data_IF_636834951740
#
_entry.id   IF_636834951740
#
_cell.length_a   1.000
_cell.length_b   1.000
_cell.length_c   1.000
_cell.angle_alpha   90.00
_cell.angle_beta   90.00
_cell.angle_gamma   90.00
#
_symmetry.space_group_name_H-M   'P 1'
#
loop_
_entity.id
_entity.type
_entity.pdbx_description
1 polymer ?
#
# COMPACT_ATOMS: atom_id res chain seq x y z
N UNK A 1 -62.38 21.53 -32.63
CA UNK A 1 -61.89 21.38 -31.32
C UNK A 1 -62.10 23.06 -31.27
N UNK A 2 -62.68 23.02 -29.47
CA UNK A 2 -63.34 24.37 -29.77
C UNK A 2 -62.35 25.21 -28.66
N UNK A 3 -61.84 26.44 -28.77
CA UNK A 3 -60.25 26.80 -28.10
C UNK A 3 -61.00 26.69 -27.11
N UNK A 4 -59.80 26.51 -25.92
CA UNK A 4 -59.65 27.22 -24.60
C UNK A 4 -59.96 28.92 -24.11
N UNK A 5 -60.52 29.27 -23.71
CA UNK A 5 -61.01 30.45 -23.20
C UNK A 5 -60.33 31.44 -22.54
N UNK A 6 -60.10 32.28 -23.41
CA UNK A 6 -59.10 33.10 -22.97
C UNK A 6 -58.40 33.31 -21.23
N UNK A 7 -59.77 33.28 -20.67
CA UNK A 7 -59.19 33.87 -18.63
C UNK A 7 -58.51 32.57 -18.71
N UNK A 8 -58.65 31.15 -19.01
CA UNK A 8 -57.05 30.03 -18.82
C UNK A 8 -56.21 30.28 -19.29
N UNK A 9 -56.02 30.07 -20.47
CA UNK A 9 -54.54 30.78 -20.85
C UNK A 9 -53.85 31.74 -20.06
N UNK A 10 -54.63 32.85 -19.43
CA UNK A 10 -53.99 33.59 -18.74
C UNK A 10 -53.23 33.28 -17.43
N UNK A 11 -54.02 32.12 -16.46
CA UNK A 11 -53.65 31.71 -15.43
C UNK A 11 -52.48 30.84 -15.34
N UNK A 12 -52.17 30.30 -16.46
CA UNK A 12 -51.26 29.08 -17.11
C UNK A 12 -49.79 29.64 -16.85
N UNK A 13 -49.65 30.73 -16.74
CA UNK A 13 -47.86 31.16 -16.30
C UNK A 13 -48.18 31.27 -14.67
N UNK A 14 -49.24 31.36 -14.17
CA UNK A 14 -49.37 31.70 -12.49
C UNK A 14 -49.50 30.11 -11.84
N UNK A 15 -49.69 29.19 -12.64
CA UNK A 15 -50.28 27.86 -12.10
C UNK A 15 -48.63 26.80 -12.33
N UNK A 16 -48.43 27.37 -13.40
CA UNK A 16 -46.50 27.14 -13.38
C UNK A 16 -46.04 26.96 -12.66
N UNK A 17 -45.86 28.43 -12.17
CA UNK A 17 -44.99 29.24 -10.99
C UNK A 17 -45.36 28.39 -9.91
N UNK A 18 -46.40 28.53 -9.54
CA UNK A 18 -46.89 27.78 -8.36
C UNK A 18 -46.43 26.54 -8.32
N UNK A 19 -46.54 25.50 -9.41
CA UNK A 19 -46.42 24.55 -9.31
C UNK A 19 -44.44 24.16 -9.03
N UNK A 20 -44.08 24.85 -9.99
CA UNK A 20 -42.75 25.22 -9.23
C UNK A 20 -42.09 24.94 -8.58
N UNK A 21 -42.76 26.61 -7.53
CA UNK A 21 -42.37 26.58 -6.17
C UNK A 21 -42.97 25.42 -5.25
N UNK A 22 -44.02 24.75 -6.00
CA UNK A 22 -43.95 23.67 -4.95
C UNK A 22 -43.03 22.46 -4.99
N UNK A 23 -42.58 22.37 -6.14
CA UNK A 23 -41.90 21.15 -6.49
C UNK A 23 -40.46 21.91 -5.58
N UNK A 24 -40.00 22.79 -5.56
CA UNK A 24 -38.75 23.22 -4.74
C UNK A 24 -38.85 22.77 -3.46
N UNK A 25 -40.29 23.45 -3.01
CA UNK A 25 -40.41 23.16 -1.85
C UNK A 25 -40.20 21.79 -1.51
N UNK A 26 -40.80 21.25 -2.07
CA UNK A 26 -41.09 19.73 -1.71
C UNK A 26 -39.64 19.27 -1.74
N UNK A 27 -38.78 19.38 -3.36
CA UNK A 27 -37.24 18.95 -2.78
C UNK A 27 -36.59 19.44 -1.89
N UNK A 28 -36.90 20.50 -1.81
CA UNK A 28 -36.04 20.93 -0.38
C UNK A 28 -36.38 19.94 1.04
N UNK A 29 -37.74 20.31 1.01
CA UNK A 29 -38.26 18.53 2.55
C UNK A 29 -37.98 17.59 2.09
N UNK A 30 -37.87 17.25 1.19
CA UNK A 30 -37.79 15.77 0.58
C UNK A 30 -36.68 15.41 1.25
N UNK A 31 -36.62 15.11 2.07
CA UNK A 31 -35.24 14.00 2.72
C UNK A 31 -35.17 12.81 1.79
N UNK A 32 -34.57 12.17 1.06
CA UNK A 32 -34.26 11.27 0.45
C UNK A 32 -33.31 10.05 1.63
N UNK A 33 -32.72 10.67 2.46
CA UNK A 33 -32.54 9.57 3.15
C UNK A 33 -33.26 9.49 4.69
N UNK A 34 -34.10 10.71 4.64
CA UNK A 34 -34.95 10.52 6.36
C UNK A 34 -35.22 8.88 6.17
N UNK A 35 -35.29 7.82 5.24
CA UNK A 35 -35.72 6.04 6.28
C UNK A 35 -34.31 5.52 5.63
N UNK A 36 -33.12 6.19 5.65
CA UNK A 36 -31.77 5.79 5.53
C UNK A 36 -31.21 6.21 7.10
N UNK A 37 -31.64 4.49 7.56
CA UNK A 37 -30.49 4.01 8.55
C UNK A 37 -28.99 4.58 8.08
N UNK A 38 -28.22 5.39 8.59
CA UNK A 38 -26.88 5.14 8.44
C UNK A 38 -26.72 3.98 8.80
N UNK A 39 -26.43 2.96 7.79
CA UNK A 39 -25.61 1.55 7.84
C UNK A 39 -24.04 2.05 7.83
N UNK A 40 -23.41 2.08 9.08
CA UNK A 40 -22.17 2.43 9.05
C UNK A 40 -21.62 1.12 7.76
N UNK A 41 -20.63 1.15 7.41
CA UNK A 41 -19.97 -0.32 6.70
C UNK A 41 -20.12 -1.71 7.72
N UNK A 42 -20.87 -1.54 8.90
CA UNK A 42 -21.34 -2.48 9.66
C UNK A 42 -22.54 -2.60 9.81
N UNK A 43 -23.21 -3.48 9.24
CA UNK A 43 -24.93 -3.73 9.46
C UNK A 43 -25.37 -3.75 10.84
N UNK A 44 -26.61 -3.50 10.94
CA UNK A 44 -27.09 -3.09 12.28
C UNK A 44 -27.26 -4.63 13.58
N UNK A 45 -26.43 -5.79 13.49
CA UNK A 45 -26.36 -6.69 14.37
C UNK A 45 -25.11 -7.25 14.72
N UNK A 46 -24.59 -6.83 14.69
CA UNK A 46 -22.98 -6.63 15.60
C UNK A 46 -22.42 -5.56 16.57
N UNK A 47 -22.90 -5.12 17.78
CA UNK A 47 -22.53 -4.75 19.01
C UNK A 47 -20.97 -5.34 19.34
N UNK A 48 -20.56 -4.30 19.36
CA UNK A 48 -19.23 -4.64 19.71
C UNK A 48 -18.29 -5.32 20.65
N UNK A 49 -19.64 -5.56 21.35
CA UNK A 49 -19.36 -6.48 22.72
C UNK A 49 -19.42 -7.52 22.16
N UNK A 50 -19.40 -8.52 21.55
CA UNK A 50 -19.32 -9.71 20.95
C UNK A 50 -17.73 -9.96 20.42
N UNK A 51 -16.61 -9.13 20.77
CA UNK A 51 -15.43 -8.99 21.24
C UNK A 51 -15.16 -10.64 22.04
N UNK A 52 -15.33 -11.91 21.18
CA UNK A 52 -14.99 -12.59 22.13
C UNK A 52 -13.80 -12.28 22.55
N UNK A 53 -13.58 -12.15 23.87
CA UNK A 53 -11.94 -11.62 24.68
C UNK A 53 -11.58 -13.15 24.88
N UNK A 54 -11.45 -13.94 24.04
CA UNK A 54 -10.53 -14.96 23.69
C UNK A 54 -8.99 -14.47 24.03
N UNK A 55 -7.95 -14.78 24.85
CA UNK A 55 -6.57 -14.29 24.86
C UNK A 55 -5.88 -14.59 23.02
N UNK A 56 -5.95 -14.07 22.48
CA UNK A 56 -5.13 -14.07 21.13
C UNK A 56 -3.96 -14.37 21.37
N UNK A 57 -3.04 -15.58 21.13
CA UNK A 57 -2.24 -16.94 20.68
C UNK A 57 -1.41 -16.51 19.21
N UNK A 58 -0.56 -15.38 19.15
CA UNK A 58 0.04 -14.56 18.25
C UNK A 58 0.73 -16.14 17.51
N UNK A 59 0.58 -16.41 16.21
CA UNK A 59 1.58 -17.59 15.75
C UNK A 59 1.54 -19.45 16.58
N UNK A 60 0.32 -19.63 17.02
CA UNK A 60 -0.20 -20.42 17.73
C UNK A 60 0.42 -22.19 16.99
N UNK A 61 -0.34 -21.69 15.79
CA UNK A 61 -0.47 -23.06 14.97
C UNK A 61 1.00 -23.07 13.91
N UNK A 62 1.39 -24.20 13.75
CA UNK A 62 2.40 -24.50 12.73
C UNK A 62 1.71 -25.69 11.65
N UNK A 63 2.25 -25.55 10.33
CA UNK A 63 1.62 -26.93 9.89
C UNK A 63 2.66 -27.26 8.58
N UNK A 64 3.67 -28.09 8.73
CA UNK A 64 4.92 -28.15 7.22
C UNK A 64 4.45 -29.63 6.88
N UNK A 65 4.43 -28.89 5.44
CA UNK A 65 4.02 -29.98 4.34
C UNK A 65 4.83 -30.68 3.54
N UNK A 66 6.05 -29.90 3.67
CA UNK A 66 7.35 -30.73 2.80
C UNK A 66 8.38 -30.05 3.60
N UNK A 67 10.02 -31.00 3.39
CA UNK A 67 11.37 -30.70 3.87
C UNK A 67 11.55 -29.78 2.64
N UNK A 68 11.41 -29.55 1.73
CA UNK A 68 12.03 -29.38 0.43
C UNK A 68 12.63 -27.94 0.40
N UNK A 69 14.11 -28.00 -0.19
CA UNK A 69 14.79 -26.65 0.91
C UNK A 69 15.05 -26.17 -1.12
N UNK A 70 14.16 -25.15 -1.72
CA UNK A 70 14.83 -24.32 -2.96
C UNK A 70 16.03 -23.64 -3.12
N UNK A 71 16.79 -23.40 -4.23
CA UNK A 71 18.36 -23.41 -4.43
C UNK A 71 17.64 -22.06 -4.15
N UNK A 72 19.03 -21.04 -3.59
CA UNK A 72 19.12 -19.59 -3.38
C UNK A 72 18.87 -18.89 -4.74
N UNK A 73 18.49 -17.68 -4.27
CA UNK A 73 18.10 -17.26 -6.19
C UNK A 73 18.63 -15.52 -5.24
N UNK A 74 17.90 -14.54 -6.52
CA UNK A 74 17.68 -13.35 -6.37
C UNK A 74 16.88 -12.79 -5.14
N UNK A 75 16.33 -11.77 -4.56
CA UNK A 75 15.82 -11.87 -3.19
C UNK A 75 14.67 -10.07 -3.70
N UNK A 76 13.57 -10.57 -3.07
CA UNK A 76 12.53 -9.13 -3.23
C UNK A 76 12.03 -9.42 -1.68
N UNK A 77 12.97 -8.88 -0.58
CA UNK A 77 12.73 -9.32 0.52
C UNK A 77 11.85 -8.95 1.31
N UNK A 78 11.10 -7.79 1.15
CA UNK A 78 9.94 -6.72 1.43
C UNK A 78 9.30 -6.06 0.47
N UNK A 79 8.32 -5.10 1.01
CA UNK A 79 7.61 -4.46 0.37
C UNK A 79 8.65 -3.37 -0.40
N UNK A 80 8.60 -3.17 -1.52
CA UNK A 80 9.42 -2.37 -2.55
C UNK A 80 10.52 -2.91 -2.82
N UNK A 81 11.12 -3.86 -2.57
CA UNK A 81 12.09 -4.39 -2.92
C UNK A 81 13.44 -4.38 -1.76
N UNK A 82 14.09 -4.80 -2.28
CA UNK A 82 15.55 -5.01 -1.42
C UNK A 82 15.76 -3.31 -0.88
N UNK A 83 15.89 -2.77 -1.94
CA UNK A 83 16.18 -0.96 -1.38
C UNK A 83 14.92 0.05 -1.16
N UNK A 84 13.81 -0.59 -1.15
CA UNK A 84 12.59 -0.17 -1.16
C UNK A 84 12.26 1.05 -1.82
N UNK A 85 12.38 0.97 -2.92
CA UNK A 85 11.91 1.61 -4.46
C UNK A 85 11.18 0.92 -5.09
N UNK A 86 11.13 -0.26 -5.44
CA UNK A 86 10.20 -0.87 -6.22
C UNK A 86 11.11 -1.31 -7.84
N UNK A 87 12.61 -0.86 -7.71
CA UNK A 87 13.65 -1.18 -8.58
C UNK A 87 14.06 -2.51 -8.26
N UNK A 88 14.03 -3.21 -9.56
CA UNK A 88 14.68 -4.95 -9.70
C UNK A 88 16.06 -4.31 -10.00
N UNK A 89 17.13 -4.31 -9.06
CA UNK A 89 18.57 -4.76 -9.79
C UNK A 89 19.15 -6.22 -10.37
N UNK A 90 18.74 -6.36 -11.25
CA UNK A 90 19.06 -8.00 -12.13
C UNK A 90 20.10 -7.83 -13.31
N UNK A 91 21.02 -8.71 -13.52
CA UNK A 91 21.27 -9.48 -14.81
C UNK A 91 20.63 -9.77 -15.62
N UNK A 92 19.51 -10.61 -15.11
CA UNK A 92 18.77 -11.24 -16.14
C UNK A 92 17.64 -10.75 -16.78
N UNK A 93 17.66 -10.63 -18.04
CA UNK A 93 16.99 -10.04 -19.33
C UNK A 93 15.71 -10.63 -19.26
N UNK A 94 14.98 -9.57 -19.07
CA UNK A 94 13.33 -9.90 -19.14
C UNK A 94 12.49 -9.79 -20.54
N UNK A 95 11.38 -10.40 -20.60
CA UNK A 95 10.66 -9.96 -22.01
C UNK A 95 10.09 -8.81 -22.00
N UNK A 96 10.06 -8.37 -23.75
CA UNK A 96 9.69 -6.90 -24.28
C UNK A 96 8.53 -6.73 -24.47
N UNK A 97 7.71 -8.27 -24.99
CA UNK A 97 6.58 -8.24 -25.45
C UNK A 97 6.40 -9.97 -24.82
N UNK A 98 4.82 -9.86 -24.82
CA UNK A 98 4.33 -11.43 -25.24
C UNK A 98 3.99 -12.01 -26.48
N UNK A 99 4.27 -11.81 -27.65
CA UNK A 99 4.18 -11.69 -28.59
C UNK A 99 2.56 -12.03 -29.09
N UNK A 100 1.94 -11.73 -28.70
CA UNK A 100 0.13 -12.28 -28.62
C UNK A 100 -0.48 -13.56 -27.68
N UNK A 101 0.69 -14.08 -26.84
CA UNK A 101 0.41 -15.12 -25.95
C UNK A 101 0.67 -14.66 -24.43
N UNK A 102 -0.08 -15.55 -23.37
CA UNK A 102 -0.46 -15.11 -22.79
C UNK A 102 1.62 -15.54 -21.92
N UNK A 103 2.36 -14.88 -21.17
CA UNK A 103 3.19 -15.48 -19.87
C UNK A 103 2.71 -16.96 -19.77
N UNK A 104 4.02 -17.59 -19.63
CA UNK A 104 4.04 -19.04 -18.88
C UNK A 104 3.66 -18.87 -17.33
N UNK A 105 2.25 -19.17 -17.15
CA UNK A 105 1.86 -19.58 -15.38
C UNK A 105 2.53 -20.61 -14.92
N UNK A 106 3.93 -20.83 -14.19
CA UNK A 106 4.30 -21.70 -13.57
C UNK A 106 3.18 -22.40 -12.46
N UNK A 107 2.79 -21.39 -11.89
CA UNK A 107 1.39 -22.35 -10.64
C UNK A 107 0.45 -20.41 -10.14
N UNK A 108 -0.80 -21.48 -9.53
CA UNK A 108 -1.53 -20.42 -9.43
C UNK A 108 -2.15 -21.17 -7.49
N UNK A 109 -2.45 -20.45 -6.83
CA UNK A 109 -2.92 -20.55 -5.64
C UNK A 109 -3.84 -19.73 -5.43
N UNK A 110 -4.85 -20.52 -4.34
CA UNK A 110 -5.99 -19.69 -3.99
C UNK A 110 -5.40 -19.35 -2.43
N UNK A 111 -6.35 -18.05 -2.53
CA UNK A 111 -5.48 -17.55 -0.90
C UNK A 111 -7.58 -17.13 -0.53
N UNK A 112 -7.42 -16.23 0.87
CA UNK A 112 -8.51 -15.51 1.40
C UNK A 112 -8.33 -14.45 0.49
N UNK A 113 -9.72 -13.57 0.70
CA UNK A 113 -9.84 -12.33 0.37
C UNK A 113 -8.68 -11.40 0.74
N UNK A 114 -8.37 -10.34 -0.02
CA UNK A 114 -7.06 -9.39 0.45
C UNK A 114 -6.30 -9.28 -0.52
N UNK A 115 -5.38 -8.63 0.02
CA UNK A 115 -4.40 -7.43 -0.90
C UNK A 115 -3.01 -7.49 -0.30
N UNK A 116 -2.53 -8.53 0.08
CA UNK A 116 -0.95 -8.51 0.49
C UNK A 116 -0.57 -9.10 -0.40
N UNK A 117 0.79 -8.10 -0.77
CA UNK A 117 2.11 -8.66 -1.46
C UNK A 117 2.60 -9.74 -1.43
N UNK A 118 3.81 -10.65 -2.03
CA UNK A 118 4.57 -11.43 -1.87
C UNK A 118 6.04 -11.13 -1.07
N UNK A 119 6.69 -11.73 -0.26
CA UNK A 119 8.15 -11.05 -0.24
C UNK A 119 8.62 -12.49 -0.77
N UNK A 120 9.63 -12.51 -1.52
CA UNK A 120 10.68 -13.30 -2.08
C UNK A 120 12.09 -13.50 -1.27
N UNK A 121 12.41 -14.50 -0.96
CA UNK A 121 13.61 -14.53 -0.25
C UNK A 121 14.51 -16.09 -0.78
N UNK A 122 15.66 -16.33 -1.37
CA UNK A 122 16.45 -17.46 -1.37
C UNK A 122 15.23 -18.73 -2.12
N UNK A 123 14.26 -18.31 -3.27
CA UNK A 123 13.72 -18.92 -3.86
C UNK A 123 12.46 -19.70 -3.06
N UNK A 124 12.27 -18.84 -2.04
CA UNK A 124 10.70 -19.30 -1.03
C UNK A 124 10.03 -17.78 -1.31
N UNK A 125 8.46 -17.79 -1.29
CA UNK A 125 7.64 -16.83 -1.31
C UNK A 125 6.81 -16.76 -0.13
N UNK A 126 7.04 -16.01 0.64
CA UNK A 126 5.95 -15.88 1.85
C UNK A 126 5.00 -14.49 1.42
N UNK A 127 3.98 -14.69 2.22
CA UNK A 127 2.59 -13.96 1.87
C UNK A 127 1.08 -14.15 2.80
N UNK A 128 1.00 -13.14 3.14
CA UNK A 128 0.36 -12.98 4.37
C UNK A 128 -1.39 -13.62 3.98
N UNK A 129 -1.68 -14.42 4.44
CA UNK A 129 -3.41 -15.07 3.96
C UNK A 129 -4.37 -14.54 5.36
N UNK A 130 -5.72 -14.38 4.86
CA UNK A 130 -7.11 -14.30 6.14
C UNK A 130 -7.54 -15.60 5.58
N UNK A 131 -7.68 -16.89 6.10
CA UNK A 131 -8.45 -17.72 5.94
C UNK A 131 -9.71 -17.63 6.93
N UNK A 132 -10.90 -17.52 5.54
CA UNK A 132 -12.13 -17.26 6.18
C UNK A 132 -13.09 -18.42 6.81
N UNK A 133 -12.95 -19.39 6.70
CA UNK A 133 -13.41 -20.59 7.34
C UNK A 133 -12.66 -20.64 8.63
N UNK A 134 -11.35 -21.20 8.11
CA UNK A 134 -10.66 -20.98 9.91
C UNK A 134 -10.83 -19.85 10.67
N UNK A 135 -11.10 -18.67 10.27
CA UNK A 135 -10.99 -17.31 11.07
C UNK A 135 -9.47 -17.11 11.59
N UNK A 136 -8.67 -17.25 10.42
CA UNK A 136 -7.57 -17.10 10.73
C UNK A 136 -6.44 -15.97 10.33
N UNK A 137 -5.75 -15.58 10.71
CA UNK A 137 -4.44 -14.96 9.92
C UNK A 137 -3.32 -15.96 10.17
N UNK A 138 -2.92 -15.69 8.66
CA UNK A 138 -1.73 -16.65 8.54
C UNK A 138 0.03 -16.44 7.75
N UNK A 139 0.52 -16.74 7.83
CA UNK A 139 1.50 -16.30 6.76
C UNK A 139 1.62 -18.10 6.27
N UNK A 140 1.78 -17.91 4.88
CA UNK A 140 2.11 -19.18 4.09
C UNK A 140 3.51 -19.18 3.45
N UNK A 141 4.27 -19.93 3.05
CA UNK A 141 5.40 -20.11 2.86
C UNK A 141 5.59 -21.00 1.35
N UNK A 142 5.71 -20.89 0.34
CA UNK A 142 5.61 -21.72 -1.20
C UNK A 142 7.33 -21.44 -1.62
N UNK A 143 7.87 -22.43 -2.42
CA UNK A 143 8.55 -22.59 -3.67
C UNK A 143 8.39 -22.14 -4.50
N UNK A 144 9.49 -20.95 -4.67
CA UNK A 144 9.15 -19.58 -6.03
C UNK A 144 8.76 -20.53 -7.30
N UNK A 145 9.31 -21.39 -7.70
CA UNK A 145 9.38 -22.39 -9.01
C UNK A 145 8.16 -22.95 -9.11
N UNK A 146 7.77 -23.80 -8.02
CA UNK A 146 6.70 -24.76 -8.17
C UNK A 146 5.10 -24.92 -7.34
N UNK A 147 5.47 -23.83 -6.94
CA UNK A 147 4.24 -23.53 -5.69
C UNK A 147 3.81 -24.17 -5.60
N UNK A 148 4.79 -25.37 -4.68
CA UNK A 148 4.44 -25.85 -3.88
C UNK A 148 4.55 -25.39 -2.24
N UNK A 149 3.59 -25.47 -1.29
CA UNK A 149 3.23 -25.07 0.00
C UNK A 149 4.48 -25.65 0.38
N UNK A 150 5.34 -24.77 1.40
CA UNK A 150 6.23 -25.60 2.72
C UNK A 150 5.97 -25.81 3.59
N UNK A 151 5.37 -24.96 4.27
CA UNK A 151 4.53 -24.81 5.73
C UNK A 151 3.64 -22.86 5.64
N UNK A 152 2.98 -23.21 6.55
CA UNK A 152 1.97 -21.95 6.80
C UNK A 152 2.11 -22.01 8.70
N UNK A 153 2.18 -20.75 9.36
CA UNK A 153 1.96 -20.45 10.40
C UNK A 153 0.62 -19.60 11.24
N UNK A 154 -0.15 -20.04 11.64
CA UNK A 154 -1.06 -18.87 11.66
C UNK A 154 -2.01 -19.14 13.36
N UNK A 155 -2.64 -17.90 13.49
CA UNK A 155 -3.57 -17.86 14.52
C UNK A 155 -4.86 -17.58 15.06
N UNK A 156 -5.54 -17.66 15.62
CA UNK A 156 -6.90 -17.76 15.47
C UNK A 156 -7.38 -16.14 15.44
N UNK A 157 -8.24 -15.74 14.35
CA UNK A 157 -8.25 -14.41 14.70
C UNK A 157 -9.72 -14.03 14.10
N UNK A 158 -10.94 -13.89 14.48
CA UNK A 158 -11.91 -12.90 14.47
C UNK A 158 -11.94 -11.76 14.15
N UNK A 159 -12.19 -11.31 12.22
CA UNK A 159 -12.46 -10.08 11.77
C UNK A 159 -13.68 -10.10 10.80
N UNK A 160 -14.04 -8.94 10.35
CA UNK A 160 -15.26 -8.54 9.37
C UNK A 160 -14.39 -8.49 7.96
N UNK A 161 -15.35 -9.54 7.16
CA UNK A 161 -14.82 -8.91 6.02
C UNK A 161 -14.71 -7.33 5.38
N UNK A 162 -13.77 -6.81 4.90
CA UNK A 162 -13.63 -5.07 4.92
C UNK A 162 -12.43 -4.78 3.92
N UNK A 163 -13.31 -4.65 2.42
CA UNK A 163 -12.40 -5.02 1.36
C UNK A 163 -11.25 -5.52 1.26
N UNK A 164 -11.52 -6.88 1.75
CA UNK A 164 -10.08 -8.08 1.42
C UNK A 164 -9.34 -7.81 3.02
N UNK A 165 -8.77 -8.82 3.72
CA UNK A 165 -8.28 -8.75 5.55
C UNK A 165 -6.87 -8.43 5.35
N UNK A 166 -6.31 -8.80 4.73
CA UNK A 166 -4.41 -9.02 4.77
C UNK A 166 -4.04 -8.33 3.38
N UNK A 167 -3.11 -6.78 4.09
CA UNK A 167 -2.58 -6.31 3.40
C UNK A 167 -1.38 -5.72 2.91
N UNK A 168 -0.38 -6.17 4.28
CA UNK A 168 0.76 -5.86 4.06
C UNK A 168 1.86 -6.98 3.46
N UNK A 169 3.00 -6.62 3.12
CA UNK A 169 3.82 -7.74 2.82
C UNK A 169 5.06 -8.14 4.07
N UNK A 170 5.34 -8.81 4.08
CA UNK A 170 6.44 -9.59 4.97
C UNK A 170 7.72 -9.10 4.74
N UNK A 171 8.22 -8.69 5.93
CA UNK A 171 10.09 -8.69 5.62
C UNK A 171 10.84 -9.58 6.15
N UNK A 172 12.16 -10.08 5.33
CA UNK A 172 12.32 -10.98 5.44
C UNK A 172 14.28 -10.88 5.21
N UNK A 173 15.24 -11.24 6.04
CA UNK A 173 16.01 -11.31 5.57
C UNK A 173 16.82 -12.73 6.14
N UNK A 174 18.31 -12.53 6.13
CA UNK A 174 19.00 -13.85 6.44
C UNK A 174 18.25 -15.08 7.06
N UNK A 175 17.85 -14.32 8.59
CA UNK A 175 17.85 -14.90 9.57
C UNK A 175 16.23 -14.90 10.18
N UNK A 176 15.44 -13.89 9.86
CA UNK A 176 14.03 -13.32 10.36
C UNK A 176 12.80 -13.31 8.98
N UNK A 177 11.63 -13.43 9.85
CA UNK A 177 10.49 -12.94 9.07
C UNK A 177 9.66 -12.36 9.89
N UNK A 178 9.38 -10.97 9.72
CA UNK A 178 8.35 -10.15 10.30
C UNK A 178 7.24 -9.83 9.34
N UNK A 179 5.84 -9.89 10.39
CA UNK A 179 5.10 -9.87 9.45
C UNK A 179 4.14 -8.72 10.66
N UNK A 180 2.94 -7.97 9.97
CA UNK A 180 2.12 -7.57 10.75
C UNK A 180 0.55 -7.84 10.17
N UNK A 181 -0.11 -8.33 11.31
CA UNK A 181 -1.29 -9.15 10.76
C UNK A 181 -2.61 -7.52 10.73
N UNK A 182 -3.70 -8.02 10.15
CA UNK A 182 -4.61 -6.87 9.90
C UNK A 182 -5.02 -5.76 11.28
N UNK A 183 -5.35 -6.75 12.55
CA UNK A 183 -4.79 -6.04 13.54
C UNK A 183 -4.35 -5.55 14.03
N UNK A 184 -2.87 -5.41 13.76
CA UNK A 184 -1.66 -4.63 13.81
C UNK A 184 -0.80 -5.92 14.70
N UNK A 185 -1.36 -7.33 14.61
CA UNK A 185 -0.63 -8.42 15.42
C UNK A 185 1.04 -8.45 14.70
N UNK A 186 1.73 -8.22 15.63
CA UNK A 186 3.10 -8.52 14.81
C UNK A 186 4.20 -9.61 15.21
N UNK A 187 4.39 -10.76 14.24
CA UNK A 187 5.03 -12.17 14.73
C UNK A 187 6.51 -11.96 14.12
N UNK A 188 7.41 -12.11 14.96
CA UNK A 188 8.45 -12.88 14.05
C UNK A 188 8.56 -14.28 14.06
N UNK A 189 9.62 -14.52 13.60
CA UNK A 189 9.78 -16.45 13.14
C UNK A 189 11.25 -16.98 12.83
N UNK A 190 11.85 -17.01 12.74
CA UNK A 190 13.04 -17.91 12.44
C UNK A 190 13.23 -18.41 11.13
N UNK A 191 13.80 -17.36 9.91
CA UNK A 191 13.52 -18.01 8.62
C UNK A 191 13.63 -19.04 8.28
N UNK A 192 14.95 -20.24 8.71
CA UNK A 192 14.61 -21.46 8.19
C UNK A 192 13.72 -22.52 8.79
N UNK A 193 13.60 -22.21 10.01
CA UNK A 193 12.27 -23.19 10.44
C UNK A 193 11.15 -22.90 10.65
N UNK A 194 10.64 -21.36 10.45
CA UNK A 194 9.24 -21.23 10.92
C UNK A 194 9.09 -21.16 11.94
N UNK A 195 10.26 -21.31 13.18
CA UNK A 195 9.46 -21.17 14.15
C UNK A 195 9.02 -19.76 15.06
N UNK A 196 8.34 -19.60 15.52
CA UNK A 196 7.63 -18.65 16.38
C UNK A 196 9.11 -18.07 17.27
N UNK A 197 9.14 -16.86 17.16
CA UNK A 197 10.11 -16.16 18.48
C UNK A 197 9.31 -15.67 19.12
N UNK A 198 8.44 -14.43 18.78
CA UNK A 198 7.61 -13.28 19.41
C UNK A 198 6.75 -13.15 18.96
N UNK A 199 5.70 -12.56 19.22
CA UNK A 199 4.55 -11.66 18.83
C UNK A 199 4.22 -10.57 20.11
N UNK A 200 4.08 -9.59 19.06
CA UNK A 200 3.37 -8.27 19.71
C UNK A 200 2.33 -7.88 19.54
N UNK A 201 0.71 -7.67 20.25
CA UNK A 201 -0.18 -6.77 19.54
C UNK A 201 -0.08 -5.10 19.85
N UNK A 202 0.09 -4.76 18.61
CA UNK A 202 0.04 -3.12 18.74
C UNK A 202 -0.44 -2.13 19.39
N UNK A 203 -2.10 -3.26 19.35
CA UNK A 203 -3.26 -2.26 19.58
C UNK A 203 -3.22 -1.96 21.00
N UNK A 204 -2.80 -3.36 21.94
CA UNK A 204 -2.92 -3.35 23.43
C UNK A 204 -1.70 -2.80 24.07
N UNK A 205 -0.85 -2.79 23.42
CA UNK A 205 0.69 -2.60 24.07
C UNK A 205 1.16 -1.08 24.05
N UNK A 206 0.54 -0.56 22.49
CA UNK A 206 0.70 1.07 22.08
C UNK A 206 -0.39 1.78 22.36
N UNK A 207 -1.72 1.03 22.86
CA UNK A 207 -2.92 1.94 22.03
C UNK A 207 -3.03 2.50 20.57
N UNK A 208 -2.60 1.72 19.96
CA UNK A 208 -2.34 1.85 18.21
C UNK A 208 -4.10 1.63 17.75
N UNK A 209 -4.64 2.98 17.38
CA UNK A 209 -5.40 3.00 16.25
C UNK A 209 -5.22 2.35 15.16
N UNK A 210 -5.77 0.83 14.72
CA UNK A 210 -5.79 0.24 13.55
C UNK A 210 -6.54 0.97 12.53
N UNK A 211 -6.09 1.44 11.44
CA UNK A 211 -6.53 2.46 10.32
C UNK A 211 -7.95 1.51 9.78
N UNK A 212 -8.91 2.41 8.88
CA UNK A 212 -9.84 2.13 8.30
C UNK A 212 -9.36 1.39 7.17
N UNK A 213 -9.80 -0.26 6.79
CA UNK A 213 -9.82 -0.89 6.27
C UNK A 213 -8.45 -1.82 6.78
N UNK A 214 -8.30 -2.06 8.01
CA UNK A 214 -7.16 -2.87 8.83
C UNK A 214 -5.63 -2.45 7.93
N UNK A 215 -4.63 -2.61 9.02
CA UNK A 215 -3.25 -2.66 8.72
C UNK A 215 -3.12 -3.04 7.02
N UNK A 216 -2.08 -1.82 7.13
CA UNK A 216 -1.80 -1.70 5.27
C UNK A 216 0.07 -1.31 5.75
N UNK A 217 0.64 -0.85 6.67
CA UNK A 217 1.82 -0.88 6.38
C UNK A 217 2.54 -2.10 6.69
N UNK A 218 3.44 -2.00 5.92
CA UNK A 218 4.82 -2.89 6.01
C UNK A 218 5.80 -2.73 7.06
N UNK A 219 5.88 -4.12 7.48
CA UNK A 219 7.10 -3.41 8.55
C UNK A 219 8.54 -3.90 7.89
N UNK A 220 9.56 -3.24 7.93
CA UNK A 220 10.67 -3.36 7.81
C UNK A 220 11.58 -4.37 8.61
N UNK A 221 13.02 -5.13 8.36
CA UNK A 221 14.44 -5.07 9.21
C UNK A 221 15.25 -4.53 8.48
N UNK A 222 15.95 -3.75 9.98
CA UNK A 222 17.02 -3.23 9.48
C UNK A 222 18.01 -3.66 10.18
N UNK A 223 19.44 -4.41 10.22
CA UNK A 223 20.59 -4.89 10.85
C UNK A 223 19.79 -5.86 12.21
N UNK A 224 18.77 -6.74 11.68
CA UNK A 224 18.13 -7.86 12.98
C UNK A 224 17.14 -6.69 13.95
N UNK A 225 16.92 -5.60 13.22
CA UNK A 225 16.20 -4.45 14.30
C UNK A 225 14.83 -4.59 13.22
N UNK A 226 13.41 -5.20 13.68
CA UNK A 226 11.90 -4.80 13.34
C UNK A 226 11.84 -3.41 13.23
N UNK A 227 11.56 -2.91 12.37
CA UNK A 227 11.18 -1.31 12.78
C UNK A 227 9.38 -0.95 12.83
N UNK A 228 8.65 -0.98 13.12
CA UNK A 228 6.81 -0.98 12.96
C UNK A 228 6.71 0.55 13.66
N UNK A 229 5.90 1.20 12.76
CA UNK A 229 5.33 2.49 13.13
C UNK A 229 3.81 1.97 13.76
N UNK A 230 3.40 2.70 15.18
CA UNK A 230 2.54 1.80 15.64
C UNK A 230 1.61 2.96 16.01
N UNK A 231 2.14 4.37 15.66
CA UNK A 231 1.14 5.50 16.00
C UNK A 231 0.30 5.75 17.38
N UNK A 232 0.68 5.37 18.46
CA UNK A 232 -0.53 5.46 19.29
C UNK A 232 0.99 6.05 21.03
N UNK A 233 0.66 5.32 22.27
CA UNK A 233 1.67 6.16 22.56
C UNK A 233 3.33 6.45 22.06
N UNK A 234 3.91 5.45 21.50
CA UNK A 234 4.84 5.62 20.50
C UNK A 234 4.61 6.01 19.14
N UNK A 235 5.28 6.91 18.34
CA UNK A 235 5.24 6.88 16.92
C UNK A 235 5.81 5.86 15.97
N UNK A 236 6.59 5.00 17.17
CA UNK A 236 7.35 3.98 16.18
C UNK A 236 8.39 3.18 17.15
N UNK A 237 8.63 1.80 16.95
CA UNK A 237 9.27 1.33 18.16
C UNK A 237 10.21 0.52 16.74
N UNK A 238 11.44 0.29 17.60
CA UNK A 238 12.61 -0.74 17.07
C UNK A 238 12.30 -1.68 18.40
N UNK A 239 12.24 -3.17 17.74
CA UNK A 239 12.67 -3.95 18.50
C UNK A 239 13.86 -5.34 18.06
N UNK A 240 14.66 -5.60 19.29
CA UNK A 240 15.27 -6.94 18.37
C UNK A 240 14.46 -8.20 17.93
N UNK A 241 14.99 -8.53 16.73
CA UNK A 241 14.34 -9.58 16.40
C UNK A 241 14.69 -11.11 17.13
N UNK A 242 15.51 -11.05 17.71
CA UNK A 242 16.24 -12.34 18.00
C UNK A 242 15.14 -12.95 19.30
N UNK A 243 14.98 -11.73 20.38
CA UNK A 243 14.56 -11.58 21.68
C UNK A 243 13.34 -11.33 21.85
N UNK A 244 12.67 -10.06 20.78
CA UNK A 244 11.53 -9.17 21.29
C UNK A 244 11.68 -8.07 21.71
N UNK A 245 13.10 -7.98 22.66
CA UNK A 245 13.14 -6.97 23.05
C UNK A 245 12.48 -5.23 22.81
N UNK A 246 12.30 -4.23 23.10
CA UNK A 246 12.17 -3.10 22.92
C UNK A 246 13.48 -2.00 23.14
N UNK A 247 13.96 -2.14 22.08
CA UNK A 247 15.59 -1.33 21.82
C UNK A 247 14.65 0.51 22.17
N UNK A 248 14.05 0.79 21.46
CA UNK A 248 13.81 1.96 21.20
C UNK A 248 12.29 2.24 21.24
N UNK A 249 11.78 3.42 21.47
CA UNK A 249 10.20 4.48 21.41
C UNK A 249 10.63 5.22 21.01
N UNK A 250 10.08 5.79 19.66
CA UNK A 250 9.54 7.23 19.28
C UNK A 250 9.08 8.13 19.87
N UNK A 251 9.12 8.94 21.06
CA UNK A 251 7.95 9.91 21.06
C UNK A 251 6.74 9.98 20.25
N UNK A 252 5.43 10.54 20.69
CA UNK A 252 4.33 10.48 20.05
C UNK A 252 3.68 12.12 20.42
N UNK A 253 4.00 12.91 20.56
CA UNK A 253 3.29 14.54 21.38
C UNK A 253 2.23 14.62 20.60
N UNK A 254 2.10 14.75 19.66
CA UNK A 254 1.27 15.00 18.09
C UNK A 254 -0.06 13.94 18.74
N UNK A 255 0.40 13.13 19.14
CA UNK A 255 -1.08 12.02 19.32
C UNK A 255 -0.92 11.57 17.39
N UNK A 256 0.02 11.11 17.14
CA UNK A 256 -0.61 11.00 15.26
C UNK A 256 -0.71 9.11 15.61
N UNK A 257 -1.33 8.83 13.77
CA UNK A 257 -1.97 7.98 14.05
C UNK A 257 -1.53 7.14 13.08
N UNK A 258 -1.41 5.72 13.36
CA UNK A 258 -0.96 4.65 12.31
C UNK A 258 -1.51 5.37 11.13
N UNK A 259 -0.89 5.18 9.86
CA UNK A 259 -1.46 4.94 8.62
C UNK A 259 -1.20 4.07 7.87
N UNK A 260 -1.62 3.58 6.49
CA UNK A 260 -1.37 2.66 5.72
C UNK A 260 0.27 2.60 5.02
N UNK A 261 0.85 3.87 4.92
CA UNK A 261 2.59 4.46 4.79
C UNK A 261 3.13 3.11 5.14
N UNK A 262 4.34 2.98 4.93
CA UNK A 262 5.11 2.31 5.63
C UNK A 262 6.48 2.91 5.38
N UNK A 263 7.45 2.50 6.23
CA UNK A 263 8.66 3.21 7.02
C UNK A 263 9.30 3.33 5.62
N UNK A 264 9.99 4.27 5.79
CA UNK A 264 11.38 4.03 4.86
C UNK A 264 12.43 4.40 5.40
N UNK A 265 13.43 3.77 4.62
CA UNK A 265 14.86 3.88 5.40
C UNK A 265 15.48 5.18 4.35
N UNK A 266 15.74 5.66 5.24
CA UNK A 266 16.71 6.66 4.46
C UNK A 266 18.08 7.60 4.59
N UNK A 267 18.76 8.12 4.03
CA UNK A 267 20.06 8.87 4.54
C UNK A 267 20.33 9.88 4.30
N UNK A 268 20.70 11.01 5.01
CA UNK A 268 20.43 12.23 4.17
C UNK A 268 21.46 12.94 5.01
N UNK A 269 22.60 14.25 5.02
CA UNK A 269 23.46 14.66 5.87
C UNK A 269 24.53 13.96 6.32
N UNK A 270 24.98 12.80 6.31
CA UNK A 270 25.17 11.78 6.91
C UNK A 270 24.73 11.12 8.37
N UNK A 271 23.41 10.80 8.54
CA UNK A 271 22.53 10.51 8.97
C UNK A 271 21.42 9.62 8.76
N UNK A 272 22.04 8.54 9.10
CA UNK A 272 20.20 7.34 8.75
C UNK A 272 19.19 7.87 9.47
N UNK A 273 18.22 7.74 8.96
CA UNK A 273 16.55 7.75 9.73
C UNK A 273 15.52 6.74 8.63
N UNK A 274 14.78 6.69 9.36
CA UNK A 274 13.52 6.21 9.09
C UNK A 274 12.24 7.58 8.78
N UNK A 275 12.17 7.62 7.81
CA UNK A 275 11.16 8.58 7.49
C UNK A 275 9.40 7.77 7.22
N UNK A 276 8.69 8.12 8.00
CA UNK A 276 7.17 8.20 7.94
C UNK A 276 6.48 8.88 7.97
N UNK A 277 5.10 8.92 7.32
CA UNK A 277 4.00 9.84 7.22
C UNK A 277 2.53 9.19 7.66
N UNK A 278 2.25 9.50 8.79
CA UNK A 278 1.14 9.14 9.78
C UNK A 278 0.02 9.83 9.16
N UNK A 279 -0.84 9.66 10.18
CA UNK A 279 -1.92 10.39 10.09
C UNK A 279 -1.67 11.33 10.77
N UNK A 280 -1.62 12.65 10.62
CA UNK A 280 -1.25 13.90 11.88
C UNK A 280 0.30 14.49 10.98
N UNK A 281 0.76 13.88 10.24
CA UNK A 281 2.07 14.56 9.84
C UNK A 281 2.94 13.37 9.62
N UNK A 282 4.73 14.22 8.90
CA UNK A 282 5.57 13.33 8.53
C UNK A 282 6.49 13.45 9.27
N UNK A 283 7.25 12.92 9.57
CA UNK A 283 8.87 12.60 10.72
C UNK A 283 9.78 11.94 9.99
N UNK A 284 10.98 11.92 10.55
CA UNK A 284 12.28 11.13 10.38
C UNK A 284 12.70 10.99 11.54
N UNK A 285 13.06 10.01 11.91
CA UNK A 285 13.48 9.21 13.19
C UNK A 285 14.76 8.90 12.70
N UNK A 286 15.95 8.47 13.94
CA UNK A 286 17.07 7.78 13.80
C UNK A 286 16.92 6.94 13.37
N UNK A 287 17.79 6.01 13.30
CA UNK A 287 17.87 4.74 12.42
C UNK A 287 19.29 4.25 13.33
N UNK A 288 19.88 4.65 14.16
CA UNK A 288 21.01 4.57 14.50
C UNK A 288 22.02 5.44 15.40
N UNK A 289 22.47 4.89 16.09
CA UNK A 289 23.62 5.71 16.54
C UNK A 289 23.00 5.85 18.31
N UNK A 290 23.88 6.90 19.46
CA UNK A 290 22.97 6.88 20.60
C UNK A 290 21.93 7.56 20.76
N UNK A 291 21.18 8.26 19.50
CA UNK A 291 19.89 8.56 19.62
C UNK A 291 18.94 7.94 18.42
N UNK A 292 18.96 6.92 18.43
CA UNK A 292 18.36 5.94 17.81
C UNK A 292 16.60 5.92 18.20
N UNK A 293 15.86 5.83 17.67
CA UNK A 293 14.50 6.15 17.99
C UNK A 293 14.23 7.34 18.41
N UNK A 294 15.13 8.65 18.31
CA UNK A 294 14.55 9.97 18.41
C UNK A 294 14.07 10.66 17.18
N UNK A 295 13.16 11.92 17.45
CA UNK A 295 13.01 12.58 16.12
C UNK A 295 13.68 12.99 15.73
N UNK A 296 13.93 13.43 14.68
CA UNK A 296 15.11 14.19 13.89
C UNK A 296 14.50 15.36 13.10
N UNK A 297 13.21 15.58 12.84
CA UNK A 297 12.37 16.66 12.62
C UNK A 297 11.63 15.83 11.99
N UNK A 298 10.03 16.90 12.40
CA UNK A 298 9.03 16.49 12.09
C UNK A 298 8.12 17.38 11.56
N UNK A 299 6.88 17.50 10.79
CA UNK A 299 5.73 18.53 10.06
C UNK A 299 4.60 17.99 10.17
N UNK A 300 3.65 18.71 10.97
CA UNK A 300 2.07 18.72 10.58
C UNK A 300 1.52 18.78 9.60
N UNK A 301 2.42 19.73 8.64
CA UNK A 301 1.73 20.49 7.66
C UNK A 301 1.09 19.49 6.42
N UNK A 302 1.76 17.81 6.53
CA UNK A 302 0.39 17.22 5.79
C UNK A 302 0.25 15.95 6.82
N UNK A 303 -1.14 16.88 6.68
CA UNK A 303 -1.96 15.65 8.22
C UNK A 303 -3.52 15.47 7.11
N UNK A 304 -3.02 14.39 6.61
CA UNK A 304 -4.47 13.19 5.85
C UNK A 304 -4.84 12.28 6.80
N UNK A 305 -6.09 11.88 7.07
CA UNK A 305 -6.64 10.61 7.62
C UNK A 305 -6.40 9.44 7.17
N UNK A 306 -6.26 9.54 5.40
CA UNK A 306 -5.79 8.16 5.18
C UNK A 306 -4.48 8.70 4.15
N UNK A 307 -3.48 7.82 4.59
CA UNK A 307 -2.45 7.94 3.44
C UNK A 307 -1.74 6.53 3.64
N UNK A 308 -1.50 5.98 2.19
CA UNK A 308 -1.51 4.86 1.67
C UNK A 308 0.08 4.84 1.20
N UNK A 309 -0.09 5.70 0.10
CA UNK A 309 1.48 5.94 -0.39
C UNK A 309 2.71 5.90 0.66
N UNK A 310 3.60 5.74 0.81
CA UNK A 310 5.24 5.71 1.45
C UNK A 310 5.77 6.93 1.01
N UNK A 311 6.66 7.82 1.46
CA UNK A 311 7.48 8.78 1.42
C UNK A 311 8.08 8.36 0.45
N UNK A 312 8.80 9.27 -0.73
CA UNK A 312 9.70 8.87 -1.64
C UNK A 312 10.43 10.23 -1.37
N UNK A 313 11.68 9.89 -0.42
CA UNK A 313 12.92 10.15 -0.01
C UNK A 313 13.99 10.51 -1.39
N UNK A 314 15.10 11.78 -1.87
CA UNK A 314 15.71 11.75 -2.90
C UNK A 314 16.84 12.27 -2.44
N UNK A 315 17.93 12.46 -3.23
CA UNK A 315 19.14 12.41 -2.50
C UNK A 315 19.79 13.74 -2.19
N UNK A 316 19.06 15.09 -2.58
CA UNK A 316 19.25 15.97 -1.99
C UNK A 316 18.07 16.78 -0.92
N UNK A 317 17.73 15.83 -0.09
CA UNK A 317 17.01 16.23 0.95
C UNK A 317 15.71 16.50 0.80
N UNK A 318 15.28 16.64 -0.44
CA UNK A 318 13.61 16.70 -0.56
C UNK A 318 13.36 15.48 -0.56
N UNK A 319 11.72 15.42 0.09
CA UNK A 319 11.42 14.20 0.53
C UNK A 319 9.63 14.89 -0.25
N UNK A 320 9.36 13.76 -0.91
CA UNK A 320 8.01 14.13 -1.85
C UNK A 320 6.47 12.99 -1.25
N UNK A 321 6.08 13.75 -0.39
CA UNK A 321 4.42 12.59 -0.24
C UNK A 321 3.66 12.79 -0.66
N UNK A 322 2.35 11.61 -0.84
CA UNK A 322 1.11 11.88 -1.57
C UNK A 322 0.17 11.03 -0.93
N UNK A 323 -0.97 11.04 -1.08
CA UNK A 323 -2.45 10.03 -0.56
C UNK A 323 -3.54 10.73 -1.75
N UNK A 324 -4.43 9.37 -1.68
CA UNK A 324 -5.44 9.55 -2.45
C UNK A 324 -7.04 10.78 -1.78
N UNK A 325 -8.06 10.74 -1.67
CA UNK A 325 -9.24 10.87 -1.42
C UNK A 325 -9.09 12.77 -1.16
N UNK A 326 -8.80 13.27 -2.05
CA UNK A 326 -8.37 14.69 -2.56
C UNK A 326 -7.23 15.07 -1.54
N UNK A 327 -6.23 14.24 -0.78
CA UNK A 327 -5.40 14.71 -0.08
C UNK A 327 -4.20 15.71 -0.91
N UNK A 328 -3.98 14.93 -2.63
CA UNK A 328 -2.77 15.68 -3.21
C UNK A 328 -1.16 15.35 -3.21
N UNK A 329 -0.42 16.26 -3.20
CA UNK A 329 0.63 15.98 -2.51
C UNK A 329 1.46 17.34 -2.04
N UNK A 330 2.68 16.87 -1.29
CA UNK A 330 3.66 17.88 -0.65
C UNK A 330 4.92 17.26 -0.84
N UNK A 331 5.95 18.53 -1.65
CA UNK A 331 7.07 18.79 -1.57
C UNK A 331 7.62 19.08 -0.29
N UNK A 332 8.46 18.32 -0.03
CA UNK A 332 9.43 18.92 1.60
C UNK A 332 10.65 18.53 1.56
N UNK A 333 11.48 19.68 1.94
CA UNK A 333 13.11 19.97 1.75
C UNK A 333 14.08 20.00 3.41
N UNK A 334 14.78 19.02 3.51
CA UNK A 334 15.28 18.98 4.61
C UNK A 334 16.62 19.84 4.76
N UNK A 335 16.86 20.54 5.60
CA UNK A 335 18.03 21.38 5.46
C UNK A 335 18.92 20.92 6.97
N UNK A 336 19.98 21.00 6.89
CA UNK A 336 20.86 20.45 8.05
C UNK A 336 21.17 21.48 9.31
N UNK A 337 20.65 21.25 10.44
CA UNK A 337 20.88 22.05 11.46
C UNK A 337 21.61 21.27 12.71
N UNK A 338 21.80 22.06 14.03
CA UNK A 338 22.57 21.66 14.95
C UNK A 338 21.42 20.40 15.99
N UNK A 339 21.46 19.40 16.02
CA UNK A 339 20.93 18.31 16.47
C UNK A 339 19.92 17.43 15.21
N UNK A 340 19.87 17.88 14.87
CA UNK A 340 18.66 17.49 13.50
C UNK A 340 18.31 18.04 12.10
N UNK A 341 17.43 18.35 11.66
CA UNK A 341 17.38 18.64 10.86
C UNK A 341 16.30 19.90 11.00
N UNK A 342 15.69 21.00 10.26
CA UNK A 342 14.92 21.86 9.94
C UNK A 342 14.03 21.14 8.55
N UNK A 343 12.74 21.27 8.49
CA UNK A 343 11.70 20.67 7.47
C UNK A 343 11.18 22.03 6.42
N UNK A 344 11.00 22.42 5.66
CA UNK A 344 10.85 23.29 4.83
C UNK A 344 9.47 22.95 3.78
N UNK A 345 8.55 23.50 3.52
CA UNK A 345 7.45 22.89 2.44
C UNK A 345 8.44 23.78 1.43
N UNK A 346 8.43 23.18 0.41
CA UNK A 346 8.41 23.77 -0.73
C UNK A 346 7.06 23.85 -1.55
N UNK A 347 6.53 22.88 -1.59
CA UNK A 347 5.07 22.77 -2.47
C UNK A 347 4.24 21.98 -2.09
N UNK A 348 3.21 22.40 -2.28
CA UNK A 348 1.96 22.01 -2.02
C UNK A 348 0.75 21.92 -3.06
N UNK A 349 -0.22 20.81 -3.60
CA UNK A 349 -1.02 20.92 -4.50
C UNK A 349 -2.11 19.55 -4.84
N UNK A 350 -3.24 20.24 -5.24
CA UNK A 350 -4.13 19.15 -5.61
C UNK A 350 -3.96 17.83 -6.26
N UNK A 351 -4.84 17.08 -6.28
CA UNK A 351 -5.05 15.98 -7.19
C UNK A 351 -5.33 16.33 -8.84
N UNK A 352 -3.87 15.89 -9.44
CA UNK A 352 -4.57 16.33 -11.05
C UNK A 352 -3.59 17.58 -11.40
N UNK A 353 -3.39 18.51 -10.25
CA UNK A 353 -1.72 19.24 -10.71
C UNK A 353 -0.74 19.28 -10.62
N UNK A 354 0.08 17.97 -10.68
CA UNK A 354 0.63 17.35 -10.66
C UNK A 354 0.99 15.97 -10.20
N UNK A 355 2.07 15.31 -9.77
CA UNK A 355 1.88 14.12 -9.53
C UNK A 355 1.31 13.36 -8.01
N UNK A 356 0.22 12.66 -7.68
CA UNK A 356 0.23 11.96 -7.21
C UNK A 356 -0.85 10.83 -6.85
N UNK A 357 -0.92 10.25 -5.88
CA UNK A 357 -1.11 8.86 -6.01
C UNK A 357 -1.92 8.33 -4.53
N UNK A 358 -2.91 7.53 -5.27
CA UNK A 358 -3.84 6.96 -4.22
C UNK A 358 -3.16 5.53 -3.17
N UNK A 359 -2.51 4.97 -3.48
CA UNK A 359 -1.95 3.88 -3.00
C UNK A 359 -0.37 3.54 -3.46
N UNK A 360 -0.20 3.98 -4.62
CA UNK A 360 1.15 2.87 -5.42
C UNK A 360 1.95 4.34 -5.04
N UNK A 361 3.43 4.06 -4.63
CA UNK A 361 4.23 5.05 -4.04
C UNK A 361 5.00 5.00 -5.32
N UNK A 362 5.35 6.57 -5.90
CA UNK A 362 5.46 6.56 -7.01
C UNK A 362 7.11 6.16 -7.00
N UNK A 363 7.55 5.98 -8.27
CA UNK A 363 9.21 5.92 -8.55
C UNK A 363 10.63 6.88 -8.96
N UNK A 364 11.28 6.68 -8.11
CA UNK A 364 12.15 7.63 -8.81
C UNK A 364 13.40 7.24 -9.48
N UNK A 365 13.66 7.59 -10.98
CA UNK A 365 14.77 7.27 -11.44
C UNK A 365 14.87 7.61 -12.78
N UNK A 366 15.64 7.38 -12.74
CA UNK A 366 16.44 8.25 -14.41
C UNK A 366 16.92 9.55 -14.38
N UNK A 367 16.25 10.53 -13.04
CA UNK A 367 16.42 11.90 -12.87
C UNK A 367 14.83 12.36 -13.02
N UNK A 368 13.85 11.13 -13.36
CA UNK A 368 12.42 11.54 -12.80
C UNK A 368 11.75 10.56 -12.06
N UNK A 369 10.32 11.46 -11.80
CA UNK A 369 9.68 10.61 -10.59
C UNK A 369 8.28 9.80 -11.61
N UNK A 370 7.54 8.82 -11.65
CA UNK A 370 7.17 8.27 -12.28
C UNK A 370 5.92 7.83 -11.49
N UNK A 371 4.49 7.79 -11.60
CA UNK A 371 3.56 7.61 -10.35
C UNK A 371 1.89 7.35 -11.20
N UNK A 372 1.38 6.25 -10.98
CA UNK A 372 -0.42 6.73 -11.36
C UNK A 372 -1.30 7.05 -10.95
N UNK A 373 -1.68 8.14 -11.08
CA UNK A 373 -2.64 9.41 -10.59
C UNK A 373 -3.56 8.74 -10.30
N UNK A 374 -4.60 9.09 -9.27
CA UNK A 374 -5.65 8.46 -8.37
C UNK A 374 -6.97 9.00 -9.55
N UNK A 375 -7.79 8.55 -8.86
CA UNK A 375 -9.27 8.67 -9.46
C UNK A 375 -9.51 10.19 -9.27
N UNK A 376 -9.26 11.08 -8.32
CA UNK A 376 -9.75 12.17 -8.48
C UNK A 376 -8.47 13.25 -9.22
N UNK A 377 -7.97 12.73 -9.87
CA UNK A 377 -7.28 13.59 -11.03
C UNK A 377 -7.93 14.14 -11.86
N UNK A 378 -9.20 14.46 -11.74
CA UNK A 378 -9.74 15.09 -13.17
C UNK A 378 -9.58 14.13 -14.51
N UNK A 379 -9.02 14.66 -15.61
CA UNK A 379 -8.59 14.34 -16.53
C UNK A 379 -7.63 13.49 -16.85
N UNK A 380 -6.80 13.68 -16.05
CA UNK A 380 -5.41 12.74 -15.89
C UNK A 380 -5.98 11.23 -15.07
N UNK A 381 -6.97 11.42 -14.36
CA UNK A 381 -7.16 10.32 -13.23
C UNK A 381 -6.90 8.73 -14.02
N UNK A 382 -6.59 8.24 -13.40
CA UNK A 382 -5.97 6.70 -13.36
C UNK A 382 -4.87 6.69 -14.67
N UNK A 383 -4.12 7.59 -14.94
CA UNK A 383 -2.88 7.78 -15.91
C UNK A 383 -1.50 7.77 -15.36
N UNK A 384 -0.60 6.87 -15.60
CA UNK A 384 0.79 7.00 -15.61
C UNK A 384 1.41 8.14 -15.65
N UNK A 385 2.31 8.65 -15.08
CA UNK A 385 2.86 10.01 -15.78
C UNK A 385 4.42 10.15 -14.99
N UNK A 386 5.15 11.08 -15.83
CA UNK A 386 6.71 11.27 -15.68
C UNK A 386 6.17 12.83 -14.86
N UNK A 387 7.56 13.03 -14.10
CA UNK A 387 7.33 14.44 -13.36
C UNK A 387 8.94 14.99 -13.12
N UNK A 388 9.35 16.43 -13.27
CA UNK A 388 10.46 16.41 -12.41
C UNK A 388 10.59 16.37 -11.20
N UNK A 389 11.37 15.34 -10.65
CA UNK A 389 11.37 15.13 -9.01
C UNK A 389 11.70 16.32 -8.56
N UNK A 390 12.18 17.60 -8.84
CA UNK A 390 12.13 18.84 -8.19
C UNK A 390 11.25 19.38 -8.00
N UNK A 391 10.24 19.72 -9.93
CA UNK A 391 8.69 20.43 -9.49
C UNK A 391 8.11 19.08 -9.50
N UNK A 392 7.29 18.39 -9.18
CA UNK A 392 6.00 17.44 -9.16
C UNK A 392 5.05 17.86 -10.17
N UNK A 393 4.95 19.57 -10.00
CA UNK A 393 3.76 19.48 -11.07
C UNK A 393 3.91 19.69 -12.51
N UNK A 394 5.51 19.74 -12.95
CA UNK A 394 6.12 19.70 -14.52
C UNK A 394 5.73 18.11 -14.74
N UNK A 395 5.11 17.93 -15.39
CA UNK A 395 4.24 16.60 -16.21
C UNK A 395 5.53 16.88 -17.57
N UNK A 396 6.23 15.88 -17.64
CA UNK A 396 6.70 15.72 -18.87
C UNK A 396 6.17 15.09 -19.59
N UNK A 397 5.00 13.96 -19.43
CA UNK A 397 4.46 13.20 -20.10
C UNK A 397 3.59 12.07 -18.96
N UNK A 398 2.59 11.80 -20.11
CA UNK A 398 1.13 11.28 -19.39
C UNK A 398 0.87 10.03 -20.33
N UNK A 399 0.12 9.14 -19.95
CA UNK A 399 -0.14 7.93 -20.41
C UNK A 399 -1.32 8.02 -21.83
N UNK A 400 -2.22 9.09 -21.55
CA UNK A 400 -3.05 9.35 -22.24
C UNK A 400 -4.40 9.21 -21.61
N UNK A 401 -5.65 9.64 -22.48
CA UNK A 401 -6.84 9.41 -21.64
C UNK A 401 -7.22 7.84 -22.33
N UNK A 402 -6.89 7.47 -23.32
CA UNK A 402 -7.08 5.52 -23.10
C UNK A 402 -5.92 4.71 -22.58
N UNK A 403 -4.93 4.96 -21.79
CA UNK A 403 -4.14 3.79 -21.11
C UNK A 403 -3.78 4.83 -19.64
N UNK A 404 -4.96 3.88 -18.69
CA UNK A 404 -5.90 4.13 -17.49
C UNK A 404 -5.24 2.56 -16.78
N UNK A 405 -4.57 2.53 -15.83
CA UNK A 405 -4.23 1.83 -15.09
C UNK A 405 -4.82 1.40 -13.73
N UNK A 406 -6.06 2.62 -13.11
CA UNK A 406 -6.57 2.14 -12.06
C UNK A 406 -5.75 2.83 -10.93
N UNK A 407 -5.75 1.75 -9.85
CA UNK A 407 -4.53 1.61 -8.85
C UNK A 407 -3.09 1.56 -8.62
N UNK A 408 -2.89 0.83 -9.99
CA UNK A 408 -1.78 0.26 -10.97
C UNK A 408 -0.63 -0.25 -10.28
N UNK A 409 -0.35 -1.42 -9.35
CA UNK A 409 0.88 -1.49 -9.04
C UNK A 409 1.83 -1.53 -9.75
N UNK A 410 3.30 -0.94 -9.94
CA UNK A 410 4.26 -1.16 -10.82
C UNK A 410 5.83 -1.26 -10.56
N UNK A 411 6.36 -2.06 -10.96
CA UNK A 411 8.11 -2.04 -10.86
C UNK A 411 8.99 -1.79 -11.63
N UNK A 412 9.95 -1.30 -11.45
CA UNK A 412 10.85 -0.98 -12.54
C UNK A 412 12.36 -2.17 -12.57
N UNK A 413 11.61 -2.92 -13.98
CA UNK A 413 13.36 -3.68 -13.73
C UNK A 413 13.29 -3.90 -15.29
N UNK A 414 14.56 -4.18 -15.83
CA UNK A 414 15.39 -4.32 -17.14
C UNK A 414 15.31 -3.21 -18.21
N UNK A 415 15.01 -2.14 -17.66
CA UNK A 415 14.63 -0.79 -18.40
C UNK A 415 13.13 -0.55 -18.74
N UNK A 416 12.29 -1.60 -17.89
CA UNK A 416 11.27 -1.28 -18.26
C UNK A 416 9.94 -1.20 -17.17
N UNK A 417 8.77 -0.53 -16.74
CA UNK A 417 7.74 -0.82 -16.25
C UNK A 417 6.63 -1.79 -16.38
N UNK A 418 6.83 -3.13 -15.47
CA UNK A 418 5.91 -3.50 -15.42
C UNK A 418 4.90 -3.69 -14.56
N UNK A 419 3.49 -3.07 -15.20
CA UNK A 419 2.34 -2.64 -14.41
C UNK A 419 1.00 -3.52 -14.41
N UNK A 420 0.51 -3.63 -13.61
CA UNK A 420 -0.27 -4.46 -13.49
C UNK A 420 -2.04 -3.43 -12.83
N UNK A 421 -2.78 -3.67 -13.88
CA UNK A 421 -4.27 -2.60 -14.09
C UNK A 421 -5.32 -3.32 -13.09
N UNK A 422 -5.85 -3.02 -12.79
CA UNK A 422 -7.17 -3.50 -11.82
C UNK A 422 -7.77 -4.79 -11.71
N UNK A 423 -8.16 -5.26 -13.43
CA UNK A 423 -8.19 -5.65 -14.17
C UNK A 423 -7.57 -6.89 -14.36
N UNK A 424 -6.43 -7.08 -13.82
CA UNK A 424 -5.45 -8.04 -14.03
C UNK A 424 -4.64 -8.17 -15.43
N UNK A 425 -4.71 -7.03 -15.91
CA UNK A 425 -3.86 -6.77 -17.50
C UNK A 425 -2.44 -6.60 -16.89
N UNK A 426 -1.22 -7.20 -17.51
CA UNK A 426 -0.51 -6.42 -17.09
C UNK A 426 0.43 -5.90 -18.29
N UNK A 427 1.28 -4.37 -18.23
CA UNK A 427 1.48 -3.95 -19.18
C UNK A 427 3.07 -3.96 -19.13
N UNK A 428 3.93 -3.97 -20.32
CA UNK A 428 5.22 -3.58 -20.32
C UNK A 428 5.24 -2.47 -20.63
N UNK A 429 5.88 -1.45 -20.16
CA UNK A 429 5.67 0.17 -20.68
C UNK A 429 7.36 0.26 -20.64
N UNK A 430 7.92 1.21 -21.85
CA UNK A 430 9.32 1.79 -22.10
C UNK A 430 9.81 2.52 -20.95
N UNK A 431 10.65 2.14 -19.79
CA UNK A 431 11.47 3.49 -18.96
C UNK A 431 12.03 4.62 -19.94
N UNK A 432 11.42 5.60 -19.21
CA UNK A 432 11.48 6.97 -20.35
C UNK A 432 11.17 8.49 -19.96
N UNK A 433 12.55 9.22 -19.83
CA UNK A 433 11.59 10.45 -19.84
C UNK A 433 11.49 11.44 -20.85
N UNK A 434 11.07 10.84 -21.85
CA UNK A 434 11.21 11.64 -23.01
C UNK A 434 9.90 11.66 -23.63
N UNK A 435 8.57 10.11 -23.14
CA UNK A 435 7.25 9.97 -23.82
C UNK A 435 6.71 8.70 -22.89
N UNK A 436 5.53 8.78 -22.68
CA UNK A 436 5.27 7.28 -22.59
C UNK A 436 5.15 6.00 -24.06
N UNK A 437 5.63 4.84 -24.00
CA UNK A 437 5.86 3.70 -24.84
C UNK A 437 5.27 2.62 -24.13
N UNK A 438 3.89 2.08 -24.57
CA UNK A 438 3.73 0.88 -24.69
C UNK A 438 4.37 -0.10 -25.22
N UNK A 439 5.05 -0.98 -24.46
CA UNK A 439 5.81 -1.82 -25.51
C UNK A 439 4.65 -3.58 -25.60
N UNK A 440 4.02 -3.70 -25.02
CA UNK A 440 2.82 -4.83 -24.91
C UNK A 440 2.10 -5.32 -23.57
N UNK A 441 0.99 -5.44 -24.05
CA UNK A 441 -0.22 -5.69 -22.44
C UNK A 441 -0.61 -7.17 -22.88
N UNK A 442 -0.95 -7.67 -21.69
CA UNK A 442 -1.49 -9.12 -21.90
C UNK A 442 -2.85 -9.08 -20.66
N UNK A 443 -4.14 -10.03 -20.81
CA UNK A 443 -4.54 -10.20 -19.64
C UNK A 443 -4.40 -11.16 -19.11
N UNK A 444 -3.77 -11.57 -17.74
CA UNK A 444 -3.35 -13.03 -17.16
C UNK A 444 -4.45 -13.57 -17.05
N UNK A 445 -5.97 -13.02 -16.28
CA UNK A 445 -6.33 -13.91 -15.60
C UNK A 445 -7.74 -12.46 -15.15
N UNK A 446 -9.00 -13.31 -15.64
CA UNK A 446 -10.28 -12.74 -15.21
C UNK A 446 -10.11 -12.24 -13.45
N UNK A 447 -9.59 -11.60 -13.05
CA UNK A 447 -9.45 -11.00 -11.79
C UNK A 447 -10.23 -9.37 -11.76
N UNK A 448 -10.60 -9.05 -10.62
CA UNK A 448 -10.75 -7.52 -10.11
C UNK A 448 -9.90 -7.51 -9.05
N UNK A 449 -10.04 -6.14 -8.50
CA UNK A 449 -8.93 -5.65 -7.61
C UNK A 449 -7.83 -6.33 -7.59
N UNK A 450 -7.04 -6.24 -8.56
CA UNK A 450 -5.36 -6.60 -8.63
C UNK A 450 -4.52 -5.39 -8.31
N UNK A 451 -5.05 -5.42 -7.27
CA UNK A 451 -3.76 -3.43 -6.56
C UNK A 451 -2.76 -4.13 -5.90
N UNK A 452 -2.83 -5.77 -5.12
CA UNK A 452 -1.06 -5.82 -4.54
C UNK A 452 -0.13 -5.37 -5.03
N UNK A 453 0.67 -5.45 -4.15
CA UNK A 453 2.05 -5.16 -4.23
C UNK A 453 2.53 -6.33 -5.00
N UNK A 454 3.57 -6.12 -6.52
CA UNK A 454 3.79 -7.50 -6.85
C UNK A 454 5.32 -7.59 -6.52
N UNK A 455 6.12 -8.97 -6.69
CA UNK A 455 7.36 -9.19 -6.25
C UNK A 455 7.97 -10.02 -7.82
N UNK A 456 9.02 -9.64 -7.65
CA UNK A 456 9.73 -10.56 -9.27
C UNK A 456 11.31 -10.62 -8.49
N UNK A 457 11.83 -11.86 -8.34
CA UNK A 457 13.03 -12.07 -8.31
C UNK A 457 13.25 -13.79 -9.87
N UNK A 458 14.86 -13.97 -9.32
CA UNK A 458 14.84 -14.96 -10.62
C UNK A 458 14.27 -14.71 -11.99
N UNK A 459 13.59 -13.47 -12.26
CA UNK A 459 13.09 -13.61 -13.59
C UNK A 459 11.65 -13.84 -13.82
N UNK A 460 10.92 -14.29 -12.48
CA UNK A 460 9.31 -14.84 -12.12
C UNK A 460 9.08 -13.60 -11.26
N UNK A 461 7.95 -13.36 -11.36
CA UNK A 461 6.86 -12.65 -11.05
C UNK A 461 5.69 -13.44 -10.74
N UNK A 462 5.74 -12.97 -9.13
CA UNK A 462 4.65 -13.19 -7.86
C UNK A 462 3.28 -12.14 -7.73
N UNK A 463 2.49 -12.25 -8.28
CA UNK A 463 1.02 -11.32 -8.12
C UNK A 463 -0.34 -11.78 -8.11
N UNK A 464 -1.08 -10.94 -7.48
CA UNK A 464 -2.24 -11.54 -6.91
C UNK A 464 -3.45 -10.50 -7.55
N UNK A 465 -4.48 -11.17 -7.66
CA UNK A 465 -5.58 -10.73 -7.35
C UNK A 465 -6.49 -10.70 -6.01
N UNK A 466 -8.05 -10.43 -5.69
CA UNK A 466 -8.27 -10.28 -4.36
C UNK A 466 -8.30 -11.98 -3.77
N UNK A 467 -8.14 -13.01 -4.21
CA UNK A 467 -8.22 -14.45 -3.75
C UNK A 467 -7.82 -15.44 -4.52
N UNK A 468 -6.76 -14.85 -5.75
CA UNK A 468 -5.56 -15.67 -6.16
C UNK A 468 -4.34 -15.27 -6.32
N UNK A 469 -3.66 -15.62 -6.00
CA UNK A 469 -2.05 -15.72 -6.08
C UNK A 469 -1.12 -16.10 -7.54
N UNK A 470 -0.74 -15.78 -8.46
CA UNK A 470 0.49 -17.00 -9.89
C UNK A 470 1.72 -16.39 -9.64
N UNK A 471 2.28 -17.03 -10.19
CA UNK A 471 4.08 -17.15 -10.56
C UNK A 471 3.78 -17.22 -11.95
N UNK A 472 4.39 -16.02 -12.57
CA UNK A 472 4.80 -15.66 -14.14
C UNK A 472 5.99 -16.21 -14.71
N UNK A 473 6.38 -16.62 -15.76
CA UNK A 473 8.00 -16.24 -16.26
C UNK A 473 8.11 -15.12 -17.24
N UNK A 474 9.05 -14.74 -16.72
CA UNK A 474 9.37 -13.09 -17.56
C UNK A 474 10.98 -13.36 -17.95
N UNK A 475 11.81 -14.75 -18.30
CA UNK A 475 12.95 -14.21 -18.73
C UNK A 475 12.96 -14.82 -19.98
N UNK A 476 13.53 -14.10 -20.74
CA UNK A 476 13.66 -13.83 -22.34
C UNK A 476 14.18 -15.37 -22.49
#
# INVERSE_FOLDING_TARGET
>A
MRPLPYRFLKNIPVALATLGVLAILWWRLYDPGGDWTESGPYGDGFTDAAAIDEDIIIGEHFLRFTDTQPSPGERWPRFRGSYSDNILRSDIPLIDNFRGQSPEVLWSVELGEGHAGAAVFDGLVYVLDYDEDLRADMLRCFDLKTGEEIWRRWYDLLIRRNHGMSRTVPAVNENYILTIGPRGHVMCLDRASGDFLWGLDIEQEFESEIPLWYTGQCPIIDNDVAVIATGGKALMIGIDCASGEILWETPNPGNWKMSHSSVMPYEFGGRRMYVYSASGGVAGVAADGPDAGSILWETSEWNNPVVAASPVCMPDGKIFVTAGYGAGSMLLQLHEQQGGFRVEVLKSFRPGEGLSSEQQTPILAGGYMFGVLPKDARSLRNQLVCVRPEDPTDIVWASGPTARFGLGPFILADGKFYLLDDDATLYIIRHSGTGYVEMDSVKLFDGHDAWAPLAIADGYMVLRDADRMICINLRK
#
